data_IF_601207139751
#
_entry.id   IF_601207139751
#
_cell.length_a   1.000
_cell.length_b   1.000
_cell.length_c   1.000
_cell.angle_alpha   90.00
_cell.angle_beta   90.00
_cell.angle_gamma   90.00
#
_symmetry.space_group_name_H-M   'P 1'
#
loop_
_entity.id
_entity.type
_entity.pdbx_description
1 polymer ?
#
# COMPACT_ATOMS: atom_id res chain seq x y z
N UNK A 1 100.70 -7.53 -41.20
CA UNK A 1 100.25 -6.60 -40.22
C UNK A 1 99.27 -6.60 -40.20
N UNK A 2 98.04 -6.66 -39.27
CA UNK A 2 96.60 -7.06 -38.89
C UNK A 2 96.04 -5.85 -39.83
N UNK A 3 94.99 -5.60 -40.17
CA UNK A 3 93.69 -6.21 -39.15
C UNK A 3 91.90 -6.16 -40.38
N UNK A 4 90.84 -6.89 -40.31
CA UNK A 4 90.12 -7.06 -40.13
C UNK A 4 89.17 -6.91 -41.32
N UNK A 5 88.07 -6.93 -42.19
CA UNK A 5 86.71 -7.65 -42.02
C UNK A 5 85.62 -7.82 -42.37
N UNK A 6 84.51 -8.82 -42.94
CA UNK A 6 83.68 -8.59 -43.16
C UNK A 6 83.01 -8.51 -44.60
N UNK A 7 82.10 -9.41 -45.00
CA UNK A 7 80.94 -9.87 -45.83
C UNK A 7 80.50 -8.80 -46.31
N UNK A 8 79.55 -8.23 -47.18
CA UNK A 8 78.44 -8.69 -47.56
C UNK A 8 77.71 -8.86 -49.40
N UNK A 9 77.42 -10.23 -49.33
CA UNK A 9 76.32 -11.00 -50.50
C UNK A 9 75.56 -9.62 -51.57
N UNK A 10 75.78 -9.86 -52.67
CA UNK A 10 74.52 -9.17 -53.38
C UNK A 10 74.31 -10.42 -54.65
N UNK A 11 72.66 -11.16 -54.77
CA UNK A 11 72.79 -11.29 -56.92
C UNK A 11 73.40 -11.91 -57.45
N UNK A 12 72.56 -13.25 -58.41
CA UNK A 12 71.88 -13.14 -59.32
C UNK A 12 71.42 -14.66 -60.20
N UNK A 13 70.42 -14.60 -60.22
CA UNK A 13 69.99 -15.95 -61.20
C UNK A 13 69.81 -17.15 -61.26
N UNK A 14 68.48 -17.87 -60.96
CA UNK A 14 68.00 -18.60 -62.38
C UNK A 14 66.27 -19.35 -61.75
N UNK A 15 65.79 -18.57 -62.81
CA UNK A 15 64.93 -19.71 -63.10
C UNK A 15 64.85 -20.47 -64.50
N UNK A 16 63.90 -21.44 -64.93
CA UNK A 16 62.98 -22.07 -64.62
C UNK A 16 63.51 -23.28 -64.76
N UNK A 17 62.69 -24.54 -64.37
CA UNK A 17 61.81 -25.76 -64.88
C UNK A 17 61.47 -26.57 -63.70
N UNK A 18 60.42 -27.09 -63.88
CA UNK A 18 59.80 -28.24 -63.18
C UNK A 18 59.02 -28.12 -61.57
N UNK A 19 57.82 -27.39 -61.69
CA UNK A 19 56.89 -27.79 -60.65
C UNK A 19 55.42 -27.56 -61.32
N UNK A 20 54.86 -28.46 -61.79
CA UNK A 20 53.57 -28.94 -62.63
C UNK A 20 52.48 -29.76 -62.48
N UNK A 21 53.36 -30.57 -61.10
CA UNK A 21 52.81 -32.14 -60.72
C UNK A 21 52.09 -32.26 -59.02
N UNK A 22 52.43 -31.07 -58.53
CA UNK A 22 51.72 -31.18 -56.90
C UNK A 22 50.75 -30.08 -56.66
N UNK A 23 50.11 -29.53 -57.45
CA UNK A 23 48.90 -28.40 -56.79
C UNK A 23 47.60 -28.81 -57.87
N UNK A 24 47.43 -30.54 -57.10
CA UNK A 24 45.43 -30.32 -57.68
C UNK A 24 45.25 -31.15 -56.49
N UNK A 25 45.55 -30.94 -54.76
CA UNK A 25 44.87 -31.75 -54.09
C UNK A 25 44.89 -30.80 -52.70
N UNK A 26 44.67 -29.74 -53.03
CA UNK A 26 43.98 -28.28 -52.04
C UNK A 26 42.98 -27.27 -52.12
N UNK A 27 42.43 -27.77 -53.62
CA UNK A 27 41.55 -26.38 -54.25
C UNK A 27 40.05 -27.74 -54.01
N UNK A 28 39.94 -28.41 -53.55
CA UNK A 28 38.13 -28.94 -53.00
C UNK A 28 37.84 -28.51 -51.38
N UNK A 29 38.62 -27.59 -50.65
CA UNK A 29 38.01 -27.43 -49.80
C UNK A 29 37.88 -25.85 -49.42
N UNK A 30 37.36 -25.03 -50.07
CA UNK A 30 37.26 -23.87 -49.92
C UNK A 30 35.53 -23.55 -50.53
N UNK A 31 34.89 -24.30 -50.73
CA UNK A 31 33.20 -23.62 -50.92
C UNK A 31 32.50 -24.17 -49.62
N UNK A 32 33.24 -24.84 -48.51
CA UNK A 32 32.50 -25.07 -47.36
C UNK A 32 32.71 -23.98 -46.01
N UNK A 33 33.33 -22.85 -46.79
CA UNK A 33 33.26 -21.47 -45.35
C UNK A 33 32.24 -21.02 -45.90
N UNK A 34 30.92 -21.46 -45.75
CA UNK A 34 29.52 -20.62 -45.28
C UNK A 34 29.68 -18.94 -44.63
N UNK A 35 29.30 -18.37 -45.09
CA UNK A 35 29.66 -16.89 -44.81
C UNK A 35 29.20 -17.27 -43.71
N UNK A 36 30.08 -16.67 -42.72
CA UNK A 36 29.98 -16.69 -40.85
C UNK A 36 29.67 -14.64 -40.85
N UNK A 37 29.01 -14.67 -41.71
CA UNK A 37 29.43 -13.20 -41.52
C UNK A 37 27.74 -12.38 -42.42
N UNK A 38 26.80 -13.12 -42.14
CA UNK A 38 25.81 -12.56 -42.73
C UNK A 38 24.63 -12.86 -42.01
N UNK A 39 24.39 -13.01 -40.45
CA UNK A 39 23.11 -13.50 -39.57
C UNK A 39 22.30 -11.91 -39.67
N UNK A 40 21.02 -12.07 -40.90
CA UNK A 40 20.41 -10.61 -41.26
C UNK A 40 20.36 -9.88 -39.13
N UNK A 41 19.82 -8.80 -39.57
CA UNK A 41 19.35 -7.91 -38.82
C UNK A 41 17.79 -8.86 -38.52
N UNK A 42 17.31 -8.78 -37.15
CA UNK A 42 15.77 -9.08 -36.85
C UNK A 42 14.90 -8.30 -37.48
N UNK A 43 13.37 -8.87 -37.94
CA UNK A 43 12.53 -8.06 -37.97
C UNK A 43 11.61 -8.29 -37.44
N UNK A 44 10.97 -7.89 -36.50
CA UNK A 44 10.59 -7.90 -35.07
C UNK A 44 8.93 -7.20 -35.50
N UNK A 45 7.34 -7.86 -35.39
CA UNK A 45 6.52 -7.35 -36.64
C UNK A 45 5.46 -7.44 -35.43
N UNK A 46 5.43 -8.09 -34.33
CA UNK A 46 4.66 -7.55 -33.30
C UNK A 46 4.87 -8.79 -31.94
N UNK A 47 4.35 -8.19 -30.73
CA UNK A 47 4.15 -9.34 -29.69
C UNK A 47 2.40 -9.50 -29.30
N UNK A 48 2.85 -10.28 -28.37
CA UNK A 48 0.81 -10.67 -27.97
C UNK A 48 1.76 -11.63 -26.22
N UNK A 49 0.85 -11.43 -25.14
CA UNK A 49 0.09 -10.31 -24.70
C UNK A 49 1.18 -8.85 -24.80
N UNK A 50 0.76 -7.71 -25.01
CA UNK A 50 1.34 -6.63 -24.19
C UNK A 50 1.41 -5.85 -23.36
N UNK A 51 0.71 -6.78 -22.17
CA UNK A 51 1.14 -5.89 -21.14
C UNK A 51 0.75 -7.77 -20.17
N UNK A 52 1.54 -7.23 -18.64
CA UNK A 52 1.38 -8.00 -17.59
C UNK A 52 1.74 -7.68 -16.12
N UNK A 53 2.24 -8.15 -15.22
CA UNK A 53 2.31 -8.09 -14.02
C UNK A 53 3.49 -6.90 -13.68
N UNK A 54 3.33 -6.06 -12.72
CA UNK A 54 4.70 -5.46 -12.47
C UNK A 54 6.10 -6.55 -11.77
N UNK A 55 5.46 -7.91 -11.65
CA UNK A 55 6.33 -8.67 -10.92
C UNK A 55 7.23 -9.12 -12.02
N UNK A 56 6.93 -9.27 -12.93
CA UNK A 56 7.40 -9.90 -14.24
C UNK A 56 6.83 -11.19 -14.38
N UNK A 57 7.33 -12.38 -15.83
CA UNK A 57 6.58 -13.97 -15.31
C UNK A 57 5.47 -14.23 -16.45
N UNK A 58 5.32 -13.01 -17.41
CA UNK A 58 4.47 -12.85 -18.40
C UNK A 58 5.03 -13.64 -19.52
N UNK A 59 4.85 -14.74 -19.85
CA UNK A 59 5.06 -15.27 -21.41
C UNK A 59 4.72 -14.58 -22.79
N UNK A 60 5.55 -14.08 -23.04
CA UNK A 60 4.93 -13.64 -24.88
C UNK A 60 5.40 -13.86 -25.50
N UNK A 61 4.73 -13.86 -26.91
CA UNK A 61 5.03 -14.48 -28.24
C UNK A 61 5.25 -13.12 -28.95
N UNK A 62 6.89 -13.04 -29.64
CA UNK A 62 7.18 -12.35 -30.18
C UNK A 62 6.99 -12.64 -31.90
N UNK A 63 6.79 -12.44 -32.65
CA UNK A 63 6.33 -12.62 -34.14
C UNK A 63 7.47 -11.50 -35.21
N UNK A 64 7.89 -12.17 -36.24
CA UNK A 64 8.80 -11.25 -37.26
C UNK A 64 9.17 -12.42 -38.30
N UNK A 65 10.42 -12.15 -38.42
CA UNK A 65 11.30 -12.36 -39.52
C UNK A 65 12.44 -12.55 -38.99
N UNK A 66 13.41 -13.25 -39.83
CA UNK A 66 15.03 -13.39 -39.48
C UNK A 66 15.82 -13.94 -37.85
N UNK A 67 14.90 -14.25 -37.14
CA UNK A 67 15.32 -14.62 -35.93
C UNK A 67 16.27 -15.62 -35.84
N UNK A 68 17.48 -15.65 -35.28
CA UNK A 68 18.68 -16.00 -35.19
C UNK A 68 18.31 -17.67 -34.40
N UNK A 69 18.04 -18.65 -35.36
CA UNK A 69 17.84 -20.21 -34.75
C UNK A 69 19.47 -20.67 -34.05
N UNK A 70 20.40 -20.76 -34.75
CA UNK A 70 21.47 -21.30 -35.04
C UNK A 70 22.33 -20.51 -33.29
N UNK A 71 22.42 -19.40 -33.35
CA UNK A 71 23.56 -18.42 -32.00
C UNK A 71 22.48 -18.30 -31.03
N UNK A 72 20.68 -17.60 -31.15
CA UNK A 72 19.49 -17.10 -30.27
C UNK A 72 19.50 -15.79 -30.16
N UNK A 73 18.62 -15.71 -29.81
CA UNK A 73 18.42 -13.89 -29.80
C UNK A 73 18.35 -13.35 -28.28
N UNK A 74 18.71 -12.39 -27.72
CA UNK A 74 18.52 -11.56 -26.31
C UNK A 74 17.01 -10.85 -27.06
N UNK A 75 16.51 -11.08 -26.00
CA UNK A 75 14.53 -10.04 -25.71
C UNK A 75 15.21 -9.15 -24.10
N UNK A 76 14.99 -7.54 -24.52
CA UNK A 76 14.99 -6.76 -23.22
C UNK A 76 13.99 -6.18 -23.07
N UNK A 77 13.37 -6.06 -22.27
CA UNK A 77 11.94 -4.79 -21.56
C UNK A 77 12.25 -3.78 -20.89
N UNK A 78 12.61 -2.46 -21.22
CA UNK A 78 13.11 -1.70 -20.56
C UNK A 78 14.64 -1.61 -20.42
N UNK A 79 15.11 -2.27 -20.91
CA UNK A 79 16.72 -2.88 -20.84
C UNK A 79 17.23 -3.68 -19.97
N UNK A 80 16.03 -4.29 -19.25
CA UNK A 80 16.31 -5.46 -18.26
C UNK A 80 16.31 -6.34 -19.40
N UNK A 81 17.22 -7.65 -19.42
CA UNK A 81 16.80 -8.90 -19.87
C UNK A 81 15.73 -9.60 -19.56
N UNK A 82 14.46 -10.41 -20.66
CA UNK A 82 13.95 -10.91 -20.54
C UNK A 82 14.72 -12.71 -19.78
N UNK A 83 13.62 -13.25 -18.42
CA UNK A 83 14.17 -14.51 -17.66
C UNK A 83 14.12 -15.59 -18.15
N UNK A 84 13.53 -16.05 -19.25
CA UNK A 84 13.89 -16.80 -20.43
C UNK A 84 13.44 -16.11 -22.07
N UNK A 85 14.60 -16.66 -22.94
CA UNK A 85 14.09 -16.40 -24.29
C UNK A 85 14.06 -18.14 -24.76
N UNK A 86 13.14 -18.71 -25.91
CA UNK A 86 13.35 -19.84 -26.82
C UNK A 86 13.06 -19.16 -27.79
N UNK A 87 13.63 -19.73 -29.16
CA UNK A 87 13.23 -19.53 -30.86
C UNK A 87 13.00 -20.65 -31.25
N UNK A 88 11.72 -20.92 -31.27
CA UNK A 88 10.77 -21.97 -32.15
C UNK A 88 11.47 -21.84 -33.38
N UNK A 89 11.13 -20.82 -34.16
CA UNK A 89 11.68 -20.44 -35.41
C UNK A 89 12.48 -19.34 -36.36
N UNK A 90 12.52 -18.83 -37.38
CA UNK A 90 12.98 -17.83 -37.57
C UNK A 90 11.85 -16.53 -37.59
N UNK A 91 10.76 -17.38 -37.55
CA UNK A 91 9.05 -16.36 -37.65
C UNK A 91 8.61 -15.75 -35.87
N UNK A 92 9.24 -16.35 -34.71
CA UNK A 92 8.78 -16.56 -33.43
C UNK A 92 9.67 -16.88 -32.53
N UNK A 93 9.71 -15.94 -31.46
CA UNK A 93 10.29 -16.14 -30.33
C UNK A 93 9.62 -16.25 -29.02
N UNK A 94 9.36 -16.78 -28.02
CA UNK A 94 8.70 -17.07 -26.82
C UNK A 94 9.85 -16.44 -25.46
N UNK A 95 9.49 -15.57 -25.30
CA UNK A 95 10.02 -14.65 -23.73
C UNK A 95 9.81 -14.78 -22.68
N UNK A 96 9.92 -14.48 -21.24
CA UNK A 96 9.06 -14.08 -20.00
C UNK A 96 10.02 -13.16 -19.42
N UNK A 97 8.53 -11.99 -19.62
CA UNK A 97 9.23 -10.72 -19.20
C UNK A 97 9.82 -10.79 -17.89
N UNK A 98 11.13 -10.36 -17.32
CA UNK A 98 10.90 -9.23 -16.17
C UNK A 98 10.48 -8.79 -15.14
N UNK A 99 11.20 -8.60 -14.16
CA UNK A 99 10.21 -7.16 -13.00
C UNK A 99 10.42 -6.30 -13.36
N UNK A 100 9.33 -5.49 -13.65
CA UNK A 100 9.37 -3.85 -13.98
C UNK A 100 8.93 -2.96 -12.76
N UNK A 101 8.78 -1.93 -12.92
CA UNK A 101 7.47 -0.71 -12.20
C UNK A 101 6.06 -0.56 -12.55
N UNK A 102 5.30 -0.80 -11.58
CA UNK A 102 4.10 -0.72 -11.92
C UNK A 102 3.35 0.23 -12.93
N UNK A 103 2.34 0.22 -13.63
CA UNK A 103 2.18 1.49 -14.72
C UNK A 103 3.14 1.60 -15.33
N UNK A 104 4.23 1.28 -16.04
CA UNK A 104 4.82 1.91 -16.67
C UNK A 104 5.24 0.65 -17.85
N UNK A 105 5.15 1.98 -19.01
CA UNK A 105 5.49 1.14 -20.93
C UNK A 105 7.10 1.07 -20.56
N UNK A 106 7.69 0.50 -21.61
CA UNK A 106 8.35 -0.11 -21.95
C UNK A 106 8.84 -0.83 -23.20
N UNK A 107 9.82 0.02 -23.61
CA UNK A 107 10.28 -0.49 -25.21
C UNK A 107 10.95 -1.79 -25.20
N UNK A 108 10.58 -2.82 -25.96
CA UNK A 108 10.99 -4.38 -25.98
C UNK A 108 12.36 -4.24 -27.51
N UNK A 109 13.10 -4.47 -27.04
CA UNK A 109 14.62 -4.51 -27.94
C UNK A 109 14.90 -6.24 -28.28
N UNK A 110 15.14 -6.54 -29.47
CA UNK A 110 15.21 -7.98 -29.68
C UNK A 110 16.82 -7.99 -30.54
N UNK A 111 17.56 -8.76 -30.63
CA UNK A 111 18.84 -8.25 -30.93
C UNK A 111 19.90 -9.65 -31.03
N UNK A 112 19.63 -10.43 -32.43
CA UNK A 112 20.18 -11.62 -32.95
C UNK A 112 21.90 -11.65 -32.26
N UNK A 113 21.99 -12.99 -31.42
CA UNK A 113 23.04 -12.97 -30.68
C UNK A 113 24.17 -13.06 -31.78
N UNK A 114 24.30 -13.34 -33.10
CA UNK A 114 25.39 -14.07 -34.19
C UNK A 114 25.59 -12.42 -35.14
N UNK A 115 24.61 -11.04 -34.09
CA UNK A 115 24.91 -9.92 -34.84
C UNK A 115 24.43 -8.92 -33.43
N UNK A 116 25.62 -9.38 -32.43
CA UNK A 116 24.83 -8.33 -31.52
C UNK A 116 25.15 -6.75 -31.17
N UNK A 117 25.89 -6.06 -32.45
CA UNK A 117 26.04 -4.41 -32.70
C UNK A 117 24.63 -4.10 -33.23
N UNK A 118 23.58 -4.64 -33.81
CA UNK A 118 22.42 -4.40 -34.05
C UNK A 118 21.29 -4.56 -33.27
N UNK A 119 20.74 -3.60 -33.04
CA UNK A 119 19.80 -3.55 -31.47
C UNK A 119 18.16 -3.11 -32.16
N UNK A 120 17.12 -3.56 -32.43
CA UNK A 120 15.74 -3.50 -33.07
C UNK A 120 15.01 -3.48 -32.17
N UNK A 121 14.39 -2.27 -31.30
CA UNK A 121 13.34 -2.01 -30.78
C UNK A 121 11.79 -2.17 -31.95
N UNK A 122 10.85 -3.03 -31.06
CA UNK A 122 9.51 -3.46 -31.43
C UNK A 122 8.44 -1.98 -31.65
N UNK A 123 7.37 -1.61 -32.46
CA UNK A 123 6.77 -0.67 -32.07
C UNK A 123 5.92 -0.72 -31.38
N UNK A 124 5.66 -1.86 -30.70
CA UNK A 124 4.83 -2.02 -29.61
C UNK A 124 5.85 -2.00 -28.57
N UNK A 125 4.96 -0.99 -27.42
CA UNK A 125 5.53 -1.41 -25.98
C UNK A 125 4.74 -2.24 -25.49
N UNK A 126 5.95 -2.85 -24.61
CA UNK A 126 5.14 -3.99 -23.35
C UNK A 126 4.71 -3.15 -21.62
N UNK A 127 3.27 -3.14 -21.34
CA UNK A 127 3.13 -2.24 -20.21
C UNK A 127 2.98 -2.92 -19.00
N UNK A 128 4.14 -2.87 -18.02
CA UNK A 128 3.47 -3.71 -17.03
C UNK A 128 2.28 -2.99 -15.43
N UNK A 129 1.21 -3.84 -15.72
CA UNK A 129 0.08 -3.21 -15.39
C UNK A 129 0.30 -3.67 -13.27
N UNK A 130 -0.18 -2.83 -12.61
CA UNK A 130 -0.12 -2.60 -10.84
C UNK A 130 -0.81 -3.98 -11.05
N UNK A 131 -0.36 -5.12 -9.98
CA UNK A 131 -1.41 -5.96 -9.75
C UNK A 131 -1.29 -6.68 -8.04
N UNK A 132 -0.49 -5.27 -7.59
CA UNK A 132 -0.30 -5.44 -6.47
C UNK A 132 -1.43 -4.91 -5.59
N UNK A 133 -2.60 -6.01 -4.80
CA UNK A 133 -3.37 -5.01 -3.73
C UNK A 133 -3.02 -4.14 -2.83
N UNK A 134 -3.84 -3.30 -2.34
CA UNK A 134 -3.48 -2.56 -1.21
C UNK A 134 -3.81 -3.09 0.36
N UNK A 135 -2.63 -2.38 1.11
CA UNK A 135 -2.69 -3.54 2.71
C UNK A 135 -2.75 -2.11 3.33
N UNK A 136 -3.52 -2.66 4.72
CA UNK A 136 -3.51 -1.39 5.61
C UNK A 136 -2.54 -1.29 6.43
N UNK A 137 -1.82 -0.32 6.57
CA UNK A 137 0.32 0.37 7.20
C UNK A 137 -0.35 0.76 8.29
N UNK A 138 -1.37 1.48 8.63
CA UNK A 138 -1.31 1.91 9.80
C UNK A 138 -2.90 2.59 10.20
N UNK A 139 -3.67 2.54 11.36
CA UNK A 139 -4.67 2.94 11.83
C UNK A 139 -4.68 3.57 13.27
N UNK A 140 -5.65 4.72 13.43
CA UNK A 140 -5.90 5.63 14.45
C UNK A 140 -6.93 5.59 14.90
N UNK A 141 -7.64 5.61 16.08
CA UNK A 141 -6.62 4.87 17.29
C UNK A 141 -6.11 3.62 16.37
N UNK A 142 -4.81 3.15 17.29
CA UNK A 142 -3.58 1.88 17.17
C UNK A 142 -4.66 0.89 17.57
N UNK A 143 -4.30 -0.32 17.18
CA UNK A 143 -5.08 -1.65 17.83
C UNK A 143 -4.24 -1.79 19.25
N UNK A 144 -5.48 -1.83 20.16
CA UNK A 144 -5.37 -2.30 21.74
C UNK A 144 -5.58 -0.67 22.33
N UNK A 145 -5.64 0.20 21.69
CA UNK A 145 -5.31 1.73 22.64
C UNK A 145 -6.80 1.86 23.56
N UNK A 146 -6.34 2.28 24.38
CA UNK A 146 -6.99 2.62 25.90
C UNK A 146 -6.94 4.27 25.70
N UNK A 147 -8.12 4.72 25.40
CA UNK A 147 -8.37 6.13 25.34
C UNK A 147 -8.88 6.60 27.00
N UNK A 148 -8.30 7.21 27.61
CA UNK A 148 -8.58 7.85 28.96
C UNK A 148 -8.54 9.03 29.32
N UNK A 149 -8.05 9.87 28.62
CA UNK A 149 -7.73 11.38 28.94
C UNK A 149 -9.20 12.64 28.44
N UNK A 150 -9.75 12.64 29.22
CA UNK A 150 -10.88 13.85 28.68
C UNK A 150 -11.58 14.74 29.89
N UNK A 151 -12.49 15.50 29.12
CA UNK A 151 -12.85 16.57 29.64
C UNK A 151 -14.83 16.64 29.89
N UNK A 152 -15.17 15.53 28.71
CA UNK A 152 -16.24 15.48 28.24
C UNK A 152 -16.14 14.04 28.32
N UNK A 153 -16.86 12.89 29.05
CA UNK A 153 -17.36 11.56 28.40
C UNK A 153 -18.06 11.32 27.77
N UNK A 154 -18.99 12.30 27.01
CA UNK A 154 -20.17 12.22 25.91
C UNK A 154 -19.43 12.13 24.49
N UNK A 155 -18.34 12.94 24.55
CA UNK A 155 -17.51 13.03 23.58
C UNK A 155 -15.86 13.02 23.23
N UNK A 156 -16.01 11.92 23.37
CA UNK A 156 -14.26 11.49 23.60
C UNK A 156 -13.98 11.53 22.17
N UNK A 157 -14.48 11.32 20.84
CA UNK A 157 -13.67 10.90 19.88
C UNK A 157 -14.98 10.89 18.66
N UNK A 158 -14.49 11.58 17.81
CA UNK A 158 -15.66 10.50 16.80
C UNK A 158 -15.12 10.90 15.39
N UNK A 159 -13.67 10.51 15.34
CA UNK A 159 -13.40 10.29 14.32
C UNK A 159 -12.46 8.31 13.96
N UNK A 160 -12.10 7.77 13.05
CA UNK A 160 -11.25 6.78 12.85
C UNK A 160 -9.98 7.46 11.59
N UNK A 161 -9.28 7.41 11.35
CA UNK A 161 -7.73 7.41 10.49
C UNK A 161 -7.64 5.53 9.77
N UNK A 162 -7.33 5.66 9.19
CA UNK A 162 -6.54 4.29 8.38
C UNK A 162 -5.64 4.94 7.12
N UNK A 163 -4.13 4.26 7.19
CA UNK A 163 -3.51 4.31 5.87
C UNK A 163 -3.15 3.17 4.98
N UNK A 164 -3.33 3.26 3.97
CA UNK A 164 -2.87 2.04 3.19
C UNK A 164 -1.21 2.27 3.17
N UNK A 165 -1.09 0.97 2.33
CA UNK A 165 0.39 0.60 1.60
C UNK A 165 0.83 1.59 0.11
N UNK A 166 -0.36 1.83 -0.57
CA UNK A 166 -0.92 2.86 -1.92
C UNK A 166 -2.21 3.32 -1.84
N UNK A 167 -2.43 4.10 -3.02
CA UNK A 167 -3.61 4.54 -2.93
C UNK A 167 -4.90 4.51 -3.11
N UNK A 168 -5.69 4.64 -3.04
CA UNK A 168 -6.54 4.05 -3.17
C UNK A 168 -8.22 4.68 -3.42
N UNK A 169 -9.19 3.78 -4.17
CA UNK A 169 -10.49 5.12 -4.35
C UNK A 169 -10.82 4.57 -2.99
N UNK A 170 -10.85 6.29 -2.28
CA UNK A 170 -12.08 6.55 -1.22
C UNK A 170 -13.52 5.58 -1.31
N UNK A 171 -14.07 5.59 -2.22
CA UNK A 171 -15.67 5.83 -2.53
C UNK A 171 -16.08 3.82 -2.68
N UNK A 172 -14.32 2.86 -2.63
CA UNK A 172 -14.45 1.62 -2.68
C UNK A 172 -14.56 1.45 -0.82
N UNK A 173 -13.91 1.80 0.08
CA UNK A 173 -13.45 2.14 1.54
C UNK A 173 -15.09 1.93 2.37
N UNK A 174 -15.30 0.89 2.78
CA UNK A 174 -16.38 0.41 3.44
C UNK A 174 -15.61 0.26 5.16
N UNK A 175 -16.20 1.13 6.02
CA UNK A 175 -15.77 0.89 7.50
C UNK A 175 -16.94 0.73 8.27
N UNK A 176 -16.62 -0.19 9.02
CA UNK A 176 -17.66 -0.86 9.85
C UNK A 176 -17.21 -0.90 11.52
N UNK A 177 -17.96 0.19 12.32
CA UNK A 177 -17.49 0.36 13.31
C UNK A 177 -18.54 -0.24 14.52
N UNK A 178 -18.22 -1.70 14.91
CA UNK A 178 -19.10 -2.02 15.88
C UNK A 178 -18.97 -1.89 17.37
N UNK A 179 -19.87 -1.58 18.43
CA UNK A 179 -19.51 -1.58 19.79
C UNK A 179 -19.86 -2.54 20.45
N UNK A 180 -19.39 -3.06 21.43
CA UNK A 180 -19.00 -3.60 22.30
C UNK A 180 -19.28 -3.10 23.57
N UNK A 181 -19.71 -3.63 24.75
CA UNK A 181 -19.45 -3.77 26.16
C UNK A 181 -18.09 -3.51 26.87
N UNK A 182 -17.54 -2.58 27.66
CA UNK A 182 -16.72 -2.87 28.46
C UNK A 182 -16.91 -3.55 29.63
N UNK A 183 -16.20 -4.41 30.83
CA UNK A 183 -16.42 -4.78 31.81
C UNK A 183 -17.05 -3.51 32.63
N UNK A 184 -16.80 -2.16 32.72
CA UNK A 184 -17.26 -1.38 33.19
C UNK A 184 -18.36 -0.47 32.76
N UNK A 185 -18.80 -0.99 31.78
CA UNK A 185 -19.74 -0.37 31.06
C UNK A 185 -20.60 0.26 32.22
N UNK A 186 -21.60 1.09 32.29
CA UNK A 186 -23.20 1.29 32.47
C UNK A 186 -23.83 0.78 31.73
N UNK A 187 -24.93 0.63 32.43
CA UNK A 187 -26.31 -0.67 31.99
C UNK A 187 -26.98 -0.46 30.81
N UNK A 188 -26.52 0.25 29.77
CA UNK A 188 -27.13 1.09 28.43
C UNK A 188 -26.59 0.21 28.04
N UNK A 189 -28.04 -0.37 26.74
CA UNK A 189 -27.60 -1.36 25.44
C UNK A 189 -26.77 -0.74 24.87
N UNK A 190 -26.06 -1.63 24.02
CA UNK A 190 -25.96 -1.87 22.51
C UNK A 190 -24.83 -2.71 22.30
N UNK A 191 -25.26 -3.95 21.48
CA UNK A 191 -24.58 -4.20 19.98
C UNK A 191 -25.28 -3.54 19.21
N UNK A 192 -24.02 -2.61 18.53
CA UNK A 192 -25.16 -2.00 17.64
C UNK A 192 -23.21 -1.65 16.36
N UNK A 193 -23.67 -1.20 15.40
CA UNK A 193 -22.81 -0.32 14.60
C UNK A 193 -23.18 0.95 14.93
N UNK A 194 -22.03 2.28 14.16
CA UNK A 194 -22.07 2.88 14.35
C UNK A 194 -22.54 3.66 12.86
N UNK A 195 -22.81 4.34 12.46
CA UNK A 195 -23.40 5.07 11.40
C UNK A 195 -22.48 6.45 11.32
N UNK A 196 -21.60 6.68 10.10
CA UNK A 196 -20.72 7.84 9.68
C UNK A 196 -20.72 7.87 8.21
N UNK A 197 -19.51 8.81 7.94
CA UNK A 197 -19.03 8.73 6.34
C UNK A 197 -17.57 8.38 6.48
N UNK A 198 -17.17 8.02 5.44
CA UNK A 198 -15.88 7.67 4.98
C UNK A 198 -14.99 8.90 3.66
N UNK A 199 -14.14 9.48 4.26
CA UNK A 199 -13.84 10.43 3.36
C UNK A 199 -11.88 10.24 3.31
N UNK A 200 -11.47 10.81 2.51
CA UNK A 200 -10.10 10.56 1.84
C UNK A 200 -9.71 10.31 0.92
N UNK A 201 -8.44 10.95 0.22
CA UNK A 201 -7.53 10.97 -0.50
C UNK A 201 -6.01 10.33 -0.32
N UNK A 202 -5.84 10.20 -1.84
CA UNK A 202 -4.40 9.10 -1.34
C UNK A 202 -4.40 7.94 -1.13
N UNK A 203 -3.41 7.39 0.00
CA UNK A 203 -3.02 6.53 0.87
C UNK A 203 -4.18 6.68 2.53
N UNK A 204 -5.01 7.42 2.40
CA UNK A 204 -5.29 7.51 3.83
C UNK A 204 -7.07 7.88 3.76
N UNK A 205 -7.79 7.58 4.80
CA UNK A 205 -9.13 7.67 4.54
C UNK A 205 -9.39 7.88 6.27
N UNK A 206 -10.64 8.58 6.52
CA UNK A 206 -10.59 8.77 7.56
C UNK A 206 -11.96 8.29 7.52
N UNK A 207 -12.77 7.85 8.46
CA UNK A 207 -14.11 7.42 9.22
C UNK A 207 -15.05 8.62 10.20
N UNK A 208 -15.55 9.24 9.62
CA UNK A 208 -16.43 10.56 10.86
C UNK A 208 -17.78 9.63 10.87
N UNK A 209 -17.67 9.25 12.11
CA UNK A 209 -18.92 8.85 13.20
C UNK A 209 -20.30 9.99 13.20
N UNK A 210 -21.41 9.92 13.02
CA UNK A 210 -22.64 10.72 12.98
C UNK A 210 -23.13 10.92 14.73
N UNK A 211 -22.73 10.11 15.21
CA UNK A 211 -22.40 10.06 17.03
C UNK A 211 -20.85 10.34 17.66
N UNK A 212 -20.44 10.48 18.56
CA UNK A 212 -19.07 10.89 18.82
C UNK A 212 -19.54 9.40 19.86
N UNK A 213 -17.80 8.38 20.06
CA UNK A 213 -17.95 7.67 20.55
C UNK A 213 -17.78 7.56 21.99
N UNK A 214 -18.33 7.38 22.81
CA UNK A 214 -18.97 6.89 24.26
C UNK A 214 -17.86 6.61 25.20
N UNK A 215 -17.79 7.13 26.19
CA UNK A 215 -16.91 6.15 27.29
C UNK A 215 -17.46 4.78 27.78
N UNK A 216 -16.85 3.85 28.29
CA UNK A 216 -17.15 2.55 28.89
C UNK A 216 -17.55 2.09 27.77
N UNK A 217 -16.97 2.01 26.60
CA UNK A 217 -17.50 1.19 25.14
C UNK A 217 -15.88 0.72 24.58
N UNK A 218 -15.89 -0.46 23.91
CA UNK A 218 -14.99 -0.92 23.29
C UNK A 218 -15.52 -1.11 21.94
N UNK A 219 -14.60 -0.68 20.97
CA UNK A 219 -15.30 -0.23 19.39
C UNK A 219 -14.21 -1.08 18.62
N UNK A 220 -14.75 -2.09 17.66
CA UNK A 220 -13.67 -2.82 16.81
C UNK A 220 -14.65 -1.91 15.68
N UNK A 221 -13.42 -1.95 14.61
CA UNK A 221 -13.26 -1.31 13.34
C UNK A 221 -13.18 -2.31 12.46
N UNK A 222 -13.67 -2.47 11.60
CA UNK A 222 -13.41 -3.71 10.56
C UNK A 222 -13.04 -2.34 9.14
N UNK A 223 -12.36 -2.86 8.48
CA UNK A 223 -12.11 -1.80 6.67
C UNK A 223 -11.73 -3.17 5.72
N UNK A 224 -12.69 -2.60 4.68
CA UNK A 224 -13.03 -3.73 4.03
C UNK A 224 -13.64 -3.36 2.37
N UNK A 225 -13.21 -4.28 1.39
CA UNK A 225 -13.78 -3.37 -0.01
C UNK A 225 -12.53 -2.52 -0.91
N UNK A 226 -11.55 -2.13 0.08
CA UNK A 226 -10.44 -0.83 -0.47
C UNK A 226 -9.94 -1.25 -1.72
N UNK A 227 -10.06 -0.57 -2.92
CA UNK A 227 -9.62 -0.83 -4.15
C UNK A 227 -8.48 0.22 -4.52
N UNK A 228 -7.41 -0.48 -5.14
CA UNK A 228 -6.41 0.71 -5.36
C UNK A 228 -7.02 1.12 -6.68
N UNK A 229 -6.09 2.08 -7.31
CA UNK A 229 -6.76 2.95 -8.85
C UNK A 229 -6.58 2.31 -10.04
N UNK A 230 -5.78 0.39 -9.74
CA UNK A 230 -5.81 -0.42 -10.81
C UNK A 230 -6.74 -1.41 -10.43
N UNK A 231 -7.62 -1.00 -9.55
CA UNK A 231 -8.77 -2.33 -9.54
C UNK A 231 -8.24 -3.25 -8.70
N UNK A 232 -7.11 -3.85 -7.94
CA UNK A 232 -6.90 -4.86 -7.07
C UNK A 232 -7.66 -4.30 -5.70
N UNK A 233 -7.87 -5.20 -5.35
CA UNK A 233 -9.16 -5.39 -3.64
C UNK A 233 -8.48 -5.55 -2.72
N UNK A 234 -8.52 -4.95 -1.72
CA UNK A 234 -7.73 -5.58 0.01
C UNK A 234 -8.29 -6.64 -0.02
N UNK A 235 -6.84 -7.55 0.09
CA UNK A 235 -7.14 -9.24 0.12
C UNK A 235 -7.98 -9.82 0.75
N UNK A 236 -7.93 -9.46 2.15
CA UNK A 236 -8.84 -9.97 3.60
C UNK A 236 -9.47 -8.48 3.78
N UNK A 237 -10.63 -8.47 4.57
CA UNK A 237 -10.75 -7.21 5.63
C UNK A 237 -10.28 -7.03 7.07
N UNK A 238 -9.78 -6.06 7.53
CA UNK A 238 -8.33 -5.62 8.18
C UNK A 238 -9.40 -5.20 9.76
N UNK A 239 -8.81 -5.58 10.99
CA UNK A 239 -9.79 -5.39 11.65
C UNK A 239 -9.03 -5.14 13.17
N UNK A 240 -9.09 -4.16 13.82
CA UNK A 240 -8.86 -3.61 14.81
C UNK A 240 -9.54 -3.03 16.07
N UNK A 241 -9.19 -3.24 17.18
CA UNK A 241 -10.04 -2.28 18.22
C UNK A 241 -9.77 -1.58 19.46
N UNK A 242 -10.09 -0.79 20.07
CA UNK A 242 -9.63 0.58 21.12
C UNK A 242 -10.73 0.25 21.50
N UNK A 243 -10.53 1.23 22.95
CA UNK A 243 -11.52 1.11 24.09
C UNK A 243 -11.26 2.33 24.75
N UNK A 244 -12.52 3.02 24.89
CA UNK A 244 -12.45 4.36 25.56
C UNK A 244 -12.85 3.96 27.39
N UNK A 245 -12.36 3.66 27.95
CA UNK A 245 -11.97 4.06 29.34
C UNK A 245 -13.61 4.63 30.11
N UNK A 246 -14.15 3.57 31.20
CA UNK A 246 -15.18 4.31 31.58
C UNK A 246 -15.21 5.00 32.73
N UNK A 247 -15.58 5.89 33.06
CA UNK A 247 -15.93 6.96 34.11
C UNK A 247 -15.59 6.13 35.62
N UNK A 248 -14.79 5.84 36.23
CA UNK A 248 -14.77 5.13 37.16
C UNK A 248 -15.02 5.74 38.66
N UNK A 249 -16.46 5.11 38.74
CA UNK A 249 -17.70 5.64 39.79
C UNK A 249 -18.55 6.75 39.85
N UNK A 250 -19.54 5.98 39.46
CA UNK A 250 -21.02 7.21 39.57
C UNK A 250 -21.49 7.10 41.00
N UNK A 251 -21.02 8.37 42.03
CA UNK A 251 -21.42 8.75 43.27
C UNK A 251 -23.21 9.35 42.87
N UNK A 252 -23.51 8.75 43.70
CA UNK A 252 -25.19 9.35 43.96
C UNK A 252 -25.12 10.57 44.58
N UNK A 253 -25.58 11.68 44.49
CA UNK A 253 -25.73 12.91 44.78
C UNK A 253 -27.49 13.11 45.14
N UNK A 254 -27.97 13.01 46.54
CA UNK A 254 -29.20 13.78 46.53
C UNK A 254 -29.17 14.67 46.55
N UNK A 255 -30.17 16.07 45.72
CA UNK A 255 -30.03 17.14 45.79
C UNK A 255 -31.08 17.78 47.06
N UNK A 256 -29.86 18.51 47.93
CA UNK A 256 -30.56 18.99 49.28
C UNK A 256 -31.40 20.11 49.38
N UNK A 257 -32.24 20.39 50.17
CA UNK A 257 -32.67 21.66 50.24
C UNK A 257 -32.55 22.88 50.17
N UNK A 258 -30.82 22.93 50.36
CA UNK A 258 -29.82 24.11 50.51
C UNK A 258 -29.28 24.39 48.93
N UNK A 259 -29.27 23.48 48.19
CA UNK A 259 -29.28 23.64 46.67
C UNK A 259 -29.90 24.31 46.00
N UNK A 260 -31.31 24.24 46.45
CA UNK A 260 -32.33 24.98 45.51
C UNK A 260 -32.55 26.56 45.91
N UNK A 261 -31.83 27.67 45.82
CA UNK A 261 -32.86 28.54 45.99
C UNK A 261 -33.12 29.59 45.28
N UNK A 262 -33.46 30.83 45.27
CA UNK A 262 -34.25 31.82 44.29
C UNK A 262 -33.84 31.50 42.69
N UNK A 263 -32.44 31.33 42.66
CA UNK A 263 -32.05 30.48 41.31
C UNK A 263 -31.65 29.50 41.51
N UNK A 264 -32.74 28.84 40.68
CA UNK A 264 -32.15 27.43 40.40
C UNK A 264 -32.09 26.65 38.87
N UNK A 265 -31.68 25.78 38.71
CA UNK A 265 -30.84 25.17 37.49
C UNK A 265 -29.41 25.18 37.20
N UNK A 266 -28.82 25.60 36.64
CA UNK A 266 -27.28 25.84 36.29
C UNK A 266 -26.59 26.17 38.03
N UNK A 267 -27.25 27.27 38.39
CA UNK A 267 -26.48 27.94 39.61
C UNK A 267 -27.01 26.53 40.70
N UNK A 268 -27.82 25.94 40.93
CA UNK A 268 -27.62 25.33 41.65
C UNK A 268 -27.17 23.70 41.32
N UNK A 269 -26.62 23.65 40.05
CA UNK A 269 -25.33 22.66 39.56
C UNK A 269 -24.25 23.00 40.26
N UNK A 270 -24.21 24.43 39.71
CA UNK A 270 -22.63 25.04 39.67
C UNK A 270 -22.03 25.32 42.03
N UNK A 271 -23.41 25.35 42.33
CA UNK A 271 -23.37 25.00 44.03
C UNK A 271 -23.18 23.78 44.11
N UNK A 272 -23.61 22.65 43.89
CA UNK A 272 -23.59 21.13 43.92
C UNK A 272 -21.87 20.67 43.48
N UNK A 273 -21.33 21.28 42.37
CA UNK A 273 -20.37 21.08 42.47
C UNK A 273 -19.02 21.71 42.51
N UNK A 274 -19.43 22.81 43.23
CA UNK A 274 -18.50 23.66 44.60
C UNK A 274 -18.26 22.61 46.03
N UNK A 275 -19.09 21.66 45.97
CA UNK A 275 -19.11 21.05 47.37
C UNK A 275 -17.68 20.14 47.34
N UNK A 276 -16.45 20.21 48.29
CA UNK A 276 -15.79 19.34 48.42
C UNK A 276 -15.43 18.22 47.88
N UNK A 277 -17.04 17.74 48.86
CA UNK A 277 -16.97 16.08 48.85
C UNK A 277 -17.58 15.92 46.88
N UNK A 278 -17.82 16.36 46.22
CA UNK A 278 -18.37 16.67 44.40
C UNK A 278 -17.35 16.90 43.86
N UNK A 279 -16.91 17.90 43.63
CA UNK A 279 -15.81 18.35 42.97
C UNK A 279 -14.66 19.40 43.26
N UNK A 280 -15.12 20.07 44.39
CA UNK A 280 -14.25 21.20 44.46
C UNK A 280 -14.26 22.20 43.66
N UNK A 281 -15.09 22.74 42.76
CA UNK A 281 -14.87 23.00 41.55
C UNK A 281 -16.42 23.72 40.88
N UNK A 282 -17.22 24.88 41.18
CA UNK A 282 -18.31 25.14 40.34
C UNK A 282 -18.06 25.15 38.96
N UNK A 283 -17.25 24.84 38.25
CA UNK A 283 -17.61 24.77 37.00
C UNK A 283 -17.42 23.52 36.29
N UNK A 284 -17.23 22.66 36.72
CA UNK A 284 -17.72 20.83 36.53
C UNK A 284 -18.97 20.70 37.01
N UNK A 285 -19.94 21.82 36.95
CA UNK A 285 -21.44 21.66 36.55
C UNK A 285 -21.78 21.19 35.41
N UNK A 286 -20.62 21.15 34.73
CA UNK A 286 -21.28 20.78 33.14
C UNK A 286 -20.98 19.10 33.19
N UNK A 287 -20.31 18.61 33.89
CA UNK A 287 -20.03 17.05 34.12
C UNK A 287 -21.03 16.23 35.02
N UNK A 288 -22.24 17.32 35.38
CA UNK A 288 -23.21 16.84 36.34
C UNK A 288 -24.65 16.61 35.65
N UNK A 289 -24.14 17.59 34.19
CA UNK A 289 -25.14 17.94 33.03
C UNK A 289 -24.73 16.61 32.54
N UNK A 290 -24.12 16.41 32.04
CA UNK A 290 -23.37 15.21 30.74
C UNK A 290 -23.58 13.94 31.65
N UNK A 291 -23.79 13.66 32.65
CA UNK A 291 -23.78 12.54 33.42
C UNK A 291 -25.07 12.26 33.91
N UNK A 292 -26.36 13.17 33.96
CA UNK A 292 -27.19 12.92 33.73
C UNK A 292 -28.54 13.34 32.50
N UNK A 293 -27.70 13.93 31.79
CA UNK A 293 -28.67 14.05 30.46
C UNK A 293 -29.80 13.32 29.97
N UNK A 294 -29.26 11.90 30.22
CA UNK A 294 -30.25 11.02 29.55
C UNK A 294 -31.65 10.32 30.59
N UNK A 295 -31.61 10.44 31.68
CA UNK A 295 -32.41 10.64 32.68
C UNK A 295 -33.44 11.52 32.53
N UNK A 296 -34.66 10.92 32.38
CA UNK A 296 -35.78 11.01 31.54
C UNK A 296 -36.20 12.31 32.81
N UNK A 297 -36.49 12.53 34.11
CA UNK A 297 -36.62 13.82 34.60
C UNK A 297 -35.69 14.29 35.15
N UNK A 298 -34.53 14.74 34.83
CA UNK A 298 -33.61 15.59 34.72
C UNK A 298 -33.86 16.84 33.37
N UNK A 299 -33.87 18.09 34.22
CA UNK A 299 -33.91 19.43 33.70
C UNK A 299 -32.80 20.14 34.43
N UNK A 300 -32.13 20.46 33.71
CA UNK A 300 -30.73 21.41 34.02
C UNK A 300 -31.32 22.78 34.46
N UNK A 301 -32.69 23.32 33.86
CA UNK A 301 -33.02 24.41 34.32
C UNK A 301 -33.40 24.46 35.63
N UNK A 302 -34.68 22.95 36.15
CA UNK A 302 -35.12 22.84 37.26
C UNK A 302 -34.80 21.84 38.10
N UNK A 303 -33.91 21.59 39.33
CA UNK A 303 -33.40 20.81 40.04
C UNK A 303 -34.91 20.68 40.79
N UNK A 304 -35.28 19.21 41.45
CA UNK A 304 -36.40 18.93 42.31
C UNK A 304 -35.28 18.80 43.99
N UNK A 305 -35.71 19.04 44.84
CA UNK A 305 -35.10 18.15 46.23
C UNK A 305 -35.23 16.87 46.45
N UNK A 306 -34.08 16.17 46.95
CA UNK A 306 -34.42 14.98 46.56
C UNK A 306 -34.08 14.13 45.58
N UNK A 307 -34.31 14.57 44.30
CA UNK A 307 -33.75 14.10 43.16
C UNK A 307 -32.25 13.61 43.24
N UNK A 308 -31.97 12.49 42.76
CA UNK A 308 -30.76 11.90 42.59
C UNK A 308 -29.99 12.67 41.56
N UNK A 309 -28.72 12.63 41.70
CA UNK A 309 -27.93 13.05 40.63
C UNK A 309 -26.87 12.41 40.43
N UNK A 310 -26.42 11.92 39.79
CA UNK A 310 -25.19 10.72 39.28
C UNK A 310 -24.01 11.77 38.99
N UNK A 311 -23.19 11.58 39.92
CA UNK A 311 -21.85 12.02 40.12
C UNK A 311 -20.75 11.38 39.66
N UNK A 312 -20.14 11.90 38.38
CA UNK A 312 -19.30 11.38 37.81
C UNK A 312 -18.02 11.72 38.60
N UNK A 313 -16.78 10.24 38.79
CA UNK A 313 -15.65 10.09 39.60
C UNK A 313 -14.78 9.37 38.66
N UNK A 314 -13.79 9.64 38.88
CA UNK A 314 -12.24 8.58 38.28
C UNK A 314 -11.31 9.93 37.11
N UNK A 315 -10.28 8.34 37.21
CA UNK A 315 -9.13 9.55 36.11
C UNK A 315 -9.82 9.69 34.64
N UNK A 316 -10.84 8.78 33.92
CA UNK A 316 -11.44 9.37 32.94
C UNK A 316 -12.10 10.95 32.47
N UNK A 317 -11.84 11.77 34.11
CA UNK A 317 -12.86 12.95 34.36
C UNK A 317 -11.39 13.72 35.12
N UNK A 318 -10.02 13.14 34.91
CA UNK A 318 -8.81 14.22 35.38
C UNK A 318 -8.98 14.35 37.16
N UNK A 319 -9.91 13.54 37.83
CA UNK A 319 -9.42 12.89 39.38
C UNK A 319 -8.06 12.13 39.47
N UNK A 320 -7.54 12.55 40.63
CA UNK A 320 -6.29 11.88 40.45
C UNK A 320 -6.35 10.84 41.49
#
# INVERSE_FOLDING_TARGET
MRLFSDDKETELMKKPRNIAVLAILTIVCAWMVGCGGCNPEPVPSGMSPTQGPESGGTTVQITGEKFDMKNGVTVTFGGKNATSVTVPSETQITAVTPGGMAGESVSVVITNKGKPEVQVTLSQQFTYTDATPPTVTMNEPADGTVISEYEDSLNVMNSVSVSFSEAVNSDSVSISVAIAKTEDSMSEPMDATLSGTVTGSGDAVTFTSDMPMRAGRMYTVTVSGAADMAGNTLASPHSFSFSVTSPERLYKYRVQEEDIQESNGENALKRIASRPEIFDNPEMWKRLVAANQDDYIFDRTKLSVGQMLLIPRGRAWGDK
#
